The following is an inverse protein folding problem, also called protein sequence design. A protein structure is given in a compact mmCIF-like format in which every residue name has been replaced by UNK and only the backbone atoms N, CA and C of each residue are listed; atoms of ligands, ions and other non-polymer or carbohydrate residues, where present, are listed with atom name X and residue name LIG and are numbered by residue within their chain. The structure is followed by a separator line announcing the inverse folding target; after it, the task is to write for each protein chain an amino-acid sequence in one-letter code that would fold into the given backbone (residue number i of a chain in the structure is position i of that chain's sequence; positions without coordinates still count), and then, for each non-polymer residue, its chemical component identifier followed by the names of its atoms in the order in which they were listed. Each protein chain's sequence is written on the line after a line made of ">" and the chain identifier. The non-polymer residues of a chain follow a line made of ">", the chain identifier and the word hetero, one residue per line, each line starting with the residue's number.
data_IF_382184729293
#
_entry.id   IF_382184729293
#
_cell.length_a   1.000
_cell.length_b   1.000
_cell.length_c   1.000
_cell.angle_alpha   90.00
_cell.angle_beta   90.00
_cell.angle_gamma   90.00
#
_symmetry.space_group_name_H-M   'P 1'
#
loop_
_entity.id
_entity.type
_entity.pdbx_description
1 polymer ?
#
# COMPACT_ATOMS: atom_id res chain seq x y z
N UNK A 1 27.87 1.32 -17.49
CA UNK A 1 28.92 0.99 -17.01
C UNK A 1 29.10 -0.21 -16.68
N UNK A 2 30.27 -0.76 -16.89
CA UNK A 2 30.58 -2.23 -16.99
C UNK A 2 31.16 -2.28 -15.32
N UNK A 3 30.86 -3.17 -14.43
CA UNK A 3 31.04 -3.20 -12.96
C UNK A 3 32.05 -4.23 -13.29
N UNK A 4 33.17 -4.26 -13.80
CA UNK A 4 33.87 -5.23 -13.43
C UNK A 4 34.22 -5.41 -11.63
N UNK A 5 34.25 -6.53 -11.64
CA UNK A 5 34.13 -7.19 -10.33
C UNK A 5 35.65 -6.37 -9.31
N UNK A 6 35.97 -5.97 -8.23
CA UNK A 6 36.87 -5.58 -7.29
C UNK A 6 38.10 -6.08 -7.26
N UNK A 7 38.04 -7.70 -7.11
CA UNK A 7 39.23 -8.62 -6.51
C UNK A 7 39.60 -8.96 -8.44
N UNK A 8 39.24 -9.11 -9.52
CA UNK A 8 39.47 -9.93 -10.72
C UNK A 8 40.24 -8.08 -11.37
N UNK A 9 40.28 -7.21 -11.22
CA UNK A 9 40.67 -5.68 -11.23
C UNK A 9 41.81 -5.78 -10.66
N UNK A 10 41.68 -5.80 -9.25
CA UNK A 10 43.06 -5.59 -8.78
C UNK A 10 43.87 -6.65 -8.71
N UNK A 11 43.38 -7.73 -9.16
CA UNK A 11 44.36 -8.91 -9.24
C UNK A 11 45.04 -8.82 -10.55
N UNK A 12 44.26 -8.23 -11.53
CA UNK A 12 44.90 -7.71 -12.84
C UNK A 12 46.08 -6.68 -12.78
N UNK A 13 45.54 -5.73 -12.13
CA UNK A 13 46.47 -4.44 -11.90
C UNK A 13 47.58 -4.84 -11.54
N UNK A 14 47.79 -5.65 -10.01
CA UNK A 14 48.67 -6.04 -9.37
C UNK A 14 49.31 -6.98 -9.90
N UNK A 15 49.09 -8.11 -10.75
CA UNK A 15 50.06 -8.95 -11.90
C UNK A 15 50.82 -8.15 -12.91
N UNK A 16 50.24 -6.74 -13.52
CA UNK A 16 50.56 -5.98 -14.64
C UNK A 16 51.98 -5.25 -14.12
N UNK A 17 51.96 -4.65 -12.47
CA UNK A 17 52.73 -4.20 -11.78
C UNK A 17 54.01 -4.55 -11.58
N UNK A 18 53.86 -5.76 -11.21
CA UNK A 18 54.59 -6.88 -10.67
C UNK A 18 55.33 -7.78 -11.77
N UNK A 19 54.80 -7.75 -12.78
CA UNK A 19 55.87 -8.60 -14.25
C UNK A 19 56.54 -6.90 -14.75
N UNK A 20 55.78 -5.75 -14.66
CA UNK A 20 56.57 -4.37 -15.24
C UNK A 20 58.21 -4.15 -14.32
N UNK A 21 58.04 -4.78 -12.72
CA UNK A 21 58.82 -4.25 -11.67
C UNK A 21 59.97 -5.54 -12.28
N UNK A 22 59.51 -6.71 -12.77
CA UNK A 22 60.17 -7.93 -12.75
C UNK A 22 60.96 -7.92 -13.88
N UNK A 23 60.25 -7.27 -15.09
CA UNK A 23 61.07 -7.06 -16.47
C UNK A 23 62.20 -5.85 -16.32
N UNK A 24 61.72 -4.77 -15.07
CA UNK A 24 62.75 -3.64 -14.95
C UNK A 24 64.24 -4.24 -14.34
N UNK A 25 64.00 -5.22 -13.47
CA UNK A 25 65.06 -5.99 -12.42
C UNK A 25 65.60 -6.71 -13.52
N UNK A 26 65.03 -7.12 -14.61
CA UNK A 26 66.00 -8.29 -15.70
C UNK A 26 66.56 -7.70 -16.08
N UNK A 27 66.69 -6.31 -16.78
CA UNK A 27 66.87 -5.08 -17.99
C UNK A 27 68.31 -4.36 -17.14
N UNK A 28 67.85 -4.21 -16.57
CA UNK A 28 68.82 -3.26 -15.33
C UNK A 28 69.70 -3.60 -14.36
N UNK A 29 69.60 -4.72 -14.20
CA UNK A 29 70.09 -5.87 -12.89
C UNK A 29 71.95 -6.25 -13.56
N UNK A 30 72.85 -5.13 -12.95
CA UNK A 30 74.43 -5.79 -12.80
C UNK A 30 74.99 -6.52 -12.31
N UNK A 31 76.08 -6.52 -11.69
CA UNK A 31 76.30 -8.32 -10.90
C UNK A 31 75.61 -8.23 -9.64
N UNK A 32 74.55 -7.45 -8.83
CA UNK A 32 73.79 -7.47 -7.84
C UNK A 32 72.54 -8.30 -7.94
N UNK A 33 71.86 -8.62 -9.06
CA UNK A 33 70.73 -9.07 -9.70
C UNK A 33 69.84 -9.85 -8.69
N UNK A 34 70.78 -10.68 -7.72
CA UNK A 34 70.49 -11.85 -6.56
C UNK A 34 69.85 -11.22 -5.55
N UNK A 35 70.52 -10.43 -4.88
CA UNK A 35 70.09 -9.50 -4.18
C UNK A 35 68.80 -8.92 -4.03
N UNK A 36 69.44 -7.93 -5.63
CA UNK A 36 67.63 -7.01 -5.80
C UNK A 36 66.25 -8.24 -6.08
N UNK A 37 66.31 -9.10 -6.73
CA UNK A 37 65.47 -10.68 -6.31
C UNK A 37 64.88 -10.83 -5.49
N UNK A 38 65.87 -11.23 -4.40
CA UNK A 38 65.69 -11.54 -3.35
C UNK A 38 64.27 -10.46 -2.35
N UNK A 39 64.99 -8.96 -2.36
CA UNK A 39 64.49 -8.01 -1.92
C UNK A 39 63.09 -7.85 -2.41
N UNK A 40 62.96 -7.74 -4.09
CA UNK A 40 61.76 -7.63 -4.48
C UNK A 40 60.95 -9.19 -4.53
N UNK A 41 61.35 -10.42 -4.15
CA UNK A 41 60.52 -11.33 -3.54
C UNK A 41 59.88 -11.21 -1.83
N UNK A 42 60.67 -10.94 -1.06
CA UNK A 42 60.51 -10.24 0.29
C UNK A 42 58.96 -9.14 0.21
N UNK A 43 59.33 -8.52 -0.65
CA UNK A 43 58.76 -7.36 -0.89
C UNK A 43 57.15 -8.15 -1.19
N UNK A 44 57.15 -8.91 -2.12
CA UNK A 44 55.80 -9.04 -2.74
C UNK A 44 55.40 -10.16 -1.58
N UNK A 45 56.27 -10.67 -0.99
CA UNK A 45 55.44 -11.81 0.27
C UNK A 45 54.22 -11.02 0.88
N UNK A 46 54.95 -9.82 1.23
CA UNK A 46 54.45 -8.70 2.66
C UNK A 46 53.23 -8.03 1.48
N UNK A 47 53.53 -7.43 0.57
CA UNK A 47 52.81 -6.77 -0.23
C UNK A 47 51.69 -6.75 -0.91
N UNK A 48 52.03 -8.37 -1.42
CA UNK A 48 50.25 -8.79 -2.20
C UNK A 48 49.18 -9.67 -1.52
N UNK A 49 49.58 -10.11 0.06
CA UNK A 49 48.29 -10.69 0.63
C UNK A 49 47.86 -9.32 1.23
N UNK A 50 48.52 -8.30 1.98
CA UNK A 50 47.88 -7.15 2.45
C UNK A 50 46.81 -6.49 0.84
N UNK A 51 47.17 -6.10 -0.19
CA UNK A 51 46.32 -5.86 -1.14
C UNK A 51 45.36 -6.58 -1.03
N UNK A 52 45.28 -7.94 -1.23
CA UNK A 52 44.13 -8.80 -1.69
C UNK A 52 43.25 -8.95 -0.36
N UNK A 53 43.77 -8.63 0.73
CA UNK A 53 42.89 -8.13 2.03
C UNK A 53 42.41 -7.49 2.30
N UNK A 54 42.54 -6.06 1.55
CA UNK A 54 42.42 -5.06 1.86
C UNK A 54 41.01 -5.04 0.34
N UNK A 55 41.47 -5.77 -1.13
CA UNK A 55 40.38 -5.89 -2.07
C UNK A 55 39.17 -6.32 -1.68
N UNK A 56 39.47 -7.42 -0.81
CA UNK A 56 38.18 -8.64 -0.27
C UNK A 56 37.88 -7.95 0.67
N UNK A 57 38.34 -7.56 1.80
CA UNK A 57 37.22 -6.87 2.38
C UNK A 57 36.34 -5.11 1.70
N UNK A 58 36.52 -4.54 1.21
CA UNK A 58 36.28 -3.82 0.29
C UNK A 58 34.90 -4.45 -0.57
N UNK A 59 35.51 -5.33 -0.98
CA UNK A 59 34.47 -6.20 -1.58
C UNK A 59 33.29 -6.71 -0.86
N UNK A 60 33.70 -7.35 0.50
CA UNK A 60 32.82 -7.46 1.78
C UNK A 60 31.50 -6.50 2.21
N UNK A 61 32.16 -4.83 2.07
CA UNK A 61 31.34 -3.78 2.77
C UNK A 61 30.51 -3.23 1.56
N UNK A 62 31.55 -3.84 0.57
CA UNK A 62 30.09 -2.91 -0.66
C UNK A 62 29.27 -3.92 -0.84
N UNK A 63 29.16 -5.47 -0.90
CA UNK A 63 27.93 -6.31 -0.87
C UNK A 63 27.34 -6.12 0.20
N UNK A 64 27.90 -5.94 1.46
CA UNK A 64 26.79 -5.74 2.01
C UNK A 64 25.97 -4.00 2.42
N UNK A 65 26.59 -3.16 2.42
CA UNK A 65 26.05 -1.86 1.81
C UNK A 65 25.09 -2.02 0.61
N UNK A 66 25.00 -2.54 -0.18
CA UNK A 66 24.32 -2.86 -1.62
C UNK A 66 23.24 -3.72 -0.72
N UNK A 67 23.27 -4.53 -0.03
CA UNK A 67 21.97 -5.66 0.80
C UNK A 67 21.31 -4.72 1.38
N UNK A 68 21.93 -3.73 2.39
CA UNK A 68 20.99 -2.90 3.20
C UNK A 68 20.45 -1.74 2.39
N UNK A 69 20.73 -1.66 0.99
CA UNK A 69 20.07 -0.80 0.18
C UNK A 69 18.92 -1.54 -0.50
N UNK A 70 19.17 -2.36 -0.58
CA UNK A 70 17.90 -3.48 -0.73
C UNK A 70 16.73 -3.99 0.09
N UNK A 71 16.95 -3.39 1.23
CA UNK A 71 16.37 -3.58 2.50
C UNK A 71 16.48 -4.69 3.34
N UNK A 72 17.69 -5.70 2.76
CA UNK A 72 18.13 -6.50 3.65
C UNK A 72 18.61 -6.59 4.79
N UNK A 73 18.14 -6.02 5.86
CA UNK A 73 18.65 -6.01 7.72
C UNK A 73 18.82 -7.34 8.25
N UNK A 74 18.91 -8.75 7.73
CA UNK A 74 19.13 -9.16 8.40
C UNK A 74 20.70 -10.11 8.43
N UNK A 75 21.46 -9.33 7.49
CA UNK A 75 23.39 -9.82 7.35
C UNK A 75 23.61 -8.86 8.20
N UNK A 76 24.64 -9.41 9.14
CA UNK A 76 25.97 -8.88 9.99
C UNK A 76 26.92 -8.95 9.13
N UNK A 77 28.18 -7.77 9.19
CA UNK A 77 29.02 -8.39 8.65
C UNK A 77 30.30 -9.41 10.19
N UNK A 78 30.55 -10.25 9.56
CA UNK A 78 31.76 -10.54 10.58
C UNK A 78 32.83 -9.57 10.65
N UNK A 79 33.18 -8.53 11.97
CA UNK A 79 34.29 -7.88 11.82
C UNK A 79 35.97 -8.36 12.62
N UNK A 80 35.85 -9.55 13.17
CA UNK A 80 36.61 -10.56 13.56
C UNK A 80 37.83 -10.51 13.45
N UNK A 81 37.68 -10.40 11.95
CA UNK A 81 39.00 -10.96 11.22
C UNK A 81 39.18 -9.21 10.46
N UNK A 82 38.46 -8.19 11.03
CA UNK A 82 39.17 -6.83 10.07
C UNK A 82 40.07 -5.88 10.92
N UNK A 83 40.97 -5.47 10.37
CA UNK A 83 41.61 -4.41 11.65
C UNK A 83 41.48 -2.96 10.89
N UNK A 84 41.83 -1.78 11.95
CA UNK A 84 41.99 -0.62 11.20
C UNK A 84 40.79 0.35 11.02
N UNK A 85 40.29 0.78 9.89
CA UNK A 85 39.74 1.86 9.34
C UNK A 85 38.18 0.65 8.92
N UNK A 86 39.48 -0.67 8.02
CA UNK A 86 37.93 -1.17 7.70
C UNK A 86 37.12 -1.57 8.18
N UNK A 87 37.74 -2.50 9.76
CA UNK A 87 36.43 -2.89 10.77
C UNK A 87 35.71 -1.30 11.55
N UNK A 88 36.31 -0.54 11.89
CA UNK A 88 35.05 0.64 11.99
C UNK A 88 34.31 0.78 11.12
N UNK A 89 34.19 1.10 9.78
CA UNK A 89 33.62 0.85 8.51
C UNK A 89 32.43 -0.07 8.55
N UNK A 90 32.62 -1.42 9.13
CA UNK A 90 31.75 -2.04 9.34
C UNK A 90 30.80 -2.30 10.67
N UNK A 91 31.78 -2.18 11.18
CA UNK A 91 30.78 -1.60 12.67
C UNK A 91 29.62 -0.59 12.68
N UNK A 92 30.10 0.88 11.84
CA UNK A 92 29.43 1.83 11.62
C UNK A 92 28.16 1.48 10.35
N UNK A 93 28.16 0.45 9.27
CA UNK A 93 27.36 -0.13 8.92
C UNK A 93 26.38 -1.13 9.45
N UNK A 94 27.23 -1.91 9.98
CA UNK A 94 25.93 -2.89 11.32
C UNK A 94 25.61 -2.02 11.96
N UNK A 95 26.48 -0.88 12.81
CA UNK A 95 25.64 0.52 13.43
C UNK A 95 24.30 0.80 12.62
N UNK A 96 24.43 1.33 11.39
CA UNK A 96 23.08 1.91 10.87
C UNK A 96 22.15 0.74 10.19
N UNK A 97 22.39 -0.54 9.95
CA UNK A 97 21.73 -1.69 9.89
C UNK A 97 20.63 -2.02 11.40
N UNK A 98 20.93 -2.08 12.46
CA UNK A 98 20.14 -2.13 13.58
C UNK A 98 19.48 -0.93 14.25
N UNK A 99 19.91 0.40 13.70
CA UNK A 99 19.49 1.27 13.72
C UNK A 99 18.26 1.47 12.71
N UNK A 100 18.17 1.13 11.51
CA UNK A 100 17.05 0.93 10.80
C UNK A 100 16.39 0.11 11.06
N UNK A 101 16.20 -1.30 11.63
CA UNK A 101 15.45 -2.37 12.29
C UNK A 101 15.13 -1.81 13.21
N UNK A 102 15.02 -1.20 14.52
CA UNK A 102 15.03 -1.03 15.54
C UNK A 102 13.90 0.43 15.18
N UNK A 103 14.17 1.44 14.03
CA UNK A 103 13.31 2.57 13.67
C UNK A 103 12.03 2.15 12.89
N UNK A 104 12.15 1.14 11.91
CA UNK A 104 11.07 0.60 11.46
C UNK A 104 10.20 -0.45 12.58
N UNK A 105 10.88 -1.37 13.38
CA UNK A 105 10.18 -2.01 14.67
C UNK A 105 9.63 -1.13 15.46
N UNK A 106 10.04 0.04 15.90
CA UNK A 106 9.38 1.12 16.76
C UNK A 106 8.30 1.40 16.02
N UNK A 107 8.41 2.14 14.44
CA UNK A 107 6.95 2.58 13.68
C UNK A 107 5.88 1.20 13.68
N UNK A 108 6.50 0.43 13.33
CA UNK A 108 5.31 -0.70 13.07
C UNK A 108 4.37 -0.84 14.63
N UNK A 109 5.50 -1.00 15.61
CA UNK A 109 4.71 -1.21 16.97
C UNK A 109 3.58 -0.21 17.13
N UNK A 110 4.13 1.20 17.10
CA UNK A 110 3.45 2.19 17.16
C UNK A 110 2.06 2.22 16.26
N UNK A 111 2.21 1.84 15.26
CA UNK A 111 0.89 1.57 14.38
C UNK A 111 0.26 0.59 14.60
N UNK A 112 0.57 -0.66 15.19
CA UNK A 112 -0.24 -1.57 16.25
C UNK A 112 -1.16 -1.00 16.83
N UNK A 113 -0.08 -0.52 17.79
CA UNK A 113 -0.80 0.46 19.11
C UNK A 113 -1.68 1.26 18.82
N UNK A 114 -1.49 2.49 17.29
CA UNK A 114 -2.66 2.99 17.58
C UNK A 114 -4.05 2.11 17.02
N UNK A 115 -4.04 1.27 15.71
CA UNK A 115 -5.14 0.46 15.56
C UNK A 115 -5.38 -0.17 16.66
N UNK A 116 -4.94 -1.13 17.69
CA UNK A 116 -5.36 -1.41 18.62
C UNK A 116 -5.45 -0.37 19.70
N UNK A 117 -5.56 0.52 20.06
CA UNK A 117 -6.83 1.78 20.92
C UNK A 117 -7.59 1.77 19.65
N UNK A 118 -7.61 2.52 18.51
CA UNK A 118 -8.79 2.81 17.77
C UNK A 118 -10.13 1.84 18.14
N UNK A 119 -9.18 0.42 17.91
CA UNK A 119 -10.64 -0.58 18.06
C UNK A 119 -11.29 -0.99 18.94
N UNK A 120 -9.87 -1.04 20.44
CA UNK A 120 -10.76 -0.95 21.76
C UNK A 120 -11.69 0.24 22.36
N UNK A 121 -10.82 1.52 22.00
CA UNK A 121 -12.48 2.67 22.31
C UNK A 121 -12.83 2.39 21.19
N UNK A 122 -13.06 2.07 20.46
CA UNK A 122 -14.36 2.18 19.12
C UNK A 122 -15.44 1.31 19.66
N UNK A 123 -15.68 -0.11 20.43
CA UNK A 123 -16.14 -0.88 20.94
C UNK A 123 -16.51 0.04 22.14
N UNK A 124 -15.39 0.45 23.25
CA UNK A 124 -16.35 1.12 23.97
C UNK A 124 -17.38 2.32 24.23
N UNK A 125 -17.40 3.11 22.56
CA UNK A 125 -17.86 4.11 22.39
C UNK A 125 -19.51 3.54 21.71
N UNK A 126 -19.13 2.02 21.07
CA UNK A 126 -20.17 1.83 20.28
C UNK A 126 -21.54 1.21 21.39
N UNK A 127 -20.78 1.20 22.78
CA UNK A 127 -22.13 0.07 23.44
C UNK A 127 -22.98 1.50 23.86
N UNK A 128 -22.46 2.47 24.50
CA UNK A 128 -23.49 3.74 24.64
C UNK A 128 -23.55 4.32 23.81
N UNK A 129 -23.29 4.35 22.65
CA UNK A 129 -23.67 5.05 21.27
C UNK A 129 -24.89 4.23 20.88
N UNK A 130 -24.89 3.26 20.82
CA UNK A 130 -26.12 1.84 20.75
C UNK A 130 -27.07 2.05 21.53
N UNK A 131 -26.89 2.24 22.66
CA UNK A 131 -27.92 3.16 23.79
C UNK A 131 -28.58 4.03 23.25
N UNK A 132 -27.98 5.04 23.26
CA UNK A 132 -28.60 6.47 23.11
C UNK A 132 -29.25 6.13 21.69
N UNK A 133 -29.05 5.93 20.69
CA UNK A 133 -29.74 5.37 19.42
C UNK A 133 -31.02 4.76 20.02
N UNK A 134 -30.84 3.43 20.54
CA UNK A 134 -32.55 3.02 20.82
C UNK A 134 -33.10 3.56 21.86
N UNK A 135 -32.82 5.18 22.61
CA UNK A 135 -33.94 5.45 23.21
C UNK A 135 -34.40 6.51 22.78
N UNK A 136 -33.60 6.91 21.93
CA UNK A 136 -34.05 8.38 20.60
C UNK A 136 -35.48 7.50 19.96
N UNK A 137 -34.67 6.27 19.21
CA UNK A 137 -36.15 5.78 18.21
C UNK A 137 -36.77 5.33 19.42
N UNK A 138 -36.77 4.73 20.28
CA UNK A 138 -38.12 4.55 21.51
C UNK A 138 -39.04 5.94 21.80
N UNK A 139 -37.99 7.06 21.93
CA UNK A 139 -39.02 8.51 21.73
C UNK A 139 -39.67 9.14 20.72
N UNK A 140 -39.07 8.56 19.45
CA UNK A 140 -40.06 8.97 17.78
C UNK A 140 -41.00 7.82 18.01
N UNK A 141 -40.91 7.07 18.60
CA UNK A 141 -41.97 5.97 18.30
C UNK A 141 -43.66 6.51 19.47
N UNK A 142 -42.77 6.93 20.48
CA UNK A 142 -44.11 7.51 21.67
C UNK A 142 -44.77 8.32 21.09
N UNK A 143 -45.54 8.89 20.98
CA UNK A 143 -47.16 9.88 20.69
C UNK A 143 -47.17 10.68 21.84
N UNK A 144 -45.78 11.66 21.31
CA UNK A 144 -45.58 12.83 22.40
C UNK A 144 -46.32 13.98 21.99
N UNK A 145 -47.28 14.37 22.53
CA UNK A 145 -48.04 15.80 22.25
C UNK A 145 -47.23 17.12 21.83
N UNK A 146 -46.12 16.86 22.30
CA UNK A 146 -45.10 18.02 21.83
C UNK A 146 -44.42 18.20 20.61
N UNK A 147 -44.53 18.38 19.28
CA UNK A 147 -43.75 18.14 18.30
C UNK A 147 -42.53 19.02 18.43
N UNK A 148 -41.70 19.31 18.92
CA UNK A 148 -40.71 19.98 19.22
C UNK A 148 -39.80 18.88 19.50
N UNK A 149 -40.18 17.97 20.90
CA UNK A 149 -39.65 16.59 21.41
C UNK A 149 -39.24 15.60 20.10
N UNK A 150 -40.20 15.29 19.35
CA UNK A 150 -39.79 14.93 18.20
C UNK A 150 -39.41 14.96 17.17
N UNK A 151 -39.16 16.10 16.96
CA UNK A 151 -37.85 17.02 15.85
C UNK A 151 -36.50 16.86 16.57
N UNK A 152 -36.24 17.08 18.10
CA UNK A 152 -35.18 16.56 18.51
C UNK A 152 -34.75 15.44 18.57
N UNK A 153 -35.92 14.41 18.90
CA UNK A 153 -35.43 12.86 18.96
C UNK A 153 -35.12 12.68 17.72
N UNK A 154 -35.55 12.87 16.33
CA UNK A 154 -34.92 12.88 15.49
C UNK A 154 -33.57 13.49 14.85
N UNK A 155 -33.39 14.25 15.13
CA UNK A 155 -32.24 15.39 15.36
C UNK A 155 -31.25 14.26 15.74
N UNK A 156 -31.21 13.73 17.40
CA UNK A 156 -30.61 12.85 18.05
C UNK A 156 -29.80 11.47 17.22
N UNK A 157 -31.22 10.68 16.78
CA UNK A 157 -31.16 9.63 15.78
C UNK A 157 -30.61 9.52 15.48
N UNK A 158 -30.21 10.57 14.24
CA UNK A 158 -29.61 10.97 13.00
C UNK A 158 -28.26 11.39 13.45
N UNK A 159 -27.67 11.99 14.17
CA UNK A 159 -26.46 12.15 14.72
C UNK A 159 -25.76 10.76 15.15
N UNK A 160 -26.73 10.05 16.01
CA UNK A 160 -26.25 8.56 16.53
C UNK A 160 -25.87 7.98 15.66
N UNK A 161 -26.62 7.69 14.48
CA UNK A 161 -26.10 6.83 13.45
C UNK A 161 -25.09 7.32 12.72
N UNK A 162 -24.69 8.42 12.75
CA UNK A 162 -23.69 9.29 12.14
C UNK A 162 -22.62 9.15 12.60
N UNK A 163 -22.38 9.07 13.88
CA UNK A 163 -21.46 8.61 14.89
C UNK A 163 -20.85 7.18 15.10
N UNK A 164 -22.07 6.24 14.41
CA UNK A 164 -21.85 5.11 14.65
C UNK A 164 -21.12 4.68 13.47
N UNK A 165 -21.69 4.89 12.27
CA UNK A 165 -21.07 5.11 10.61
C UNK A 165 -19.43 5.72 10.90
N UNK A 166 -19.30 6.42 11.53
CA UNK A 166 -17.77 6.91 11.83
C UNK A 166 -17.09 6.73 12.14
N UNK A 167 -17.17 5.32 13.29
CA UNK A 167 -16.77 4.85 14.19
C UNK A 167 -16.14 3.55 13.84
N UNK A 168 -17.85 2.72 12.99
CA UNK A 168 -17.40 1.22 11.97
C UNK A 168 -16.51 1.85 11.18
N UNK A 169 -16.00 2.89 10.46
CA UNK A 169 -15.71 3.23 9.43
C UNK A 169 -13.96 3.56 9.64
N UNK A 170 -13.42 4.74 11.18
CA UNK A 170 -12.34 4.37 11.59
C UNK A 170 -11.74 2.84 12.02
N UNK A 171 -13.02 2.04 12.59
CA UNK A 171 -12.07 0.56 13.02
C UNK A 171 -11.98 0.27 11.98
N UNK A 172 -12.43 -0.22 10.43
CA UNK A 172 -12.16 -0.66 9.39
C UNK A 172 -10.94 -0.16 8.25
N UNK A 173 -10.87 1.20 8.45
CA UNK A 173 -9.43 1.86 8.25
C UNK A 173 -8.30 1.88 8.90
N UNK A 174 -8.43 1.71 10.40
CA UNK A 174 -7.04 0.93 10.99
C UNK A 174 -7.02 -0.54 10.75
N UNK A 175 -8.48 -1.19 10.73
CA UNK A 175 -7.65 -2.70 10.88
C UNK A 175 -6.94 -2.81 8.98
N UNK A 176 -7.63 -2.30 8.34
CA UNK A 176 -7.58 -2.50 6.84
C UNK A 176 -5.42 -1.64 6.40
N UNK A 177 -5.44 -0.87 7.23
CA UNK A 177 -3.97 -0.26 7.21
C UNK A 177 -2.79 -1.30 7.91
N UNK A 178 -3.38 -1.65 9.18
CA UNK A 178 -2.32 -3.00 9.66
C UNK A 178 -2.42 -4.23 9.07
N UNK A 179 -3.29 -4.55 8.25
CA UNK A 179 -3.57 -5.76 7.53
C UNK A 179 -4.09 -6.90 8.55
N UNK A 180 -4.72 -6.43 9.57
CA UNK A 180 -5.85 -7.38 10.66
C UNK A 180 -6.89 -7.11 10.02
N UNK A 181 -7.10 -7.38 9.17
CA UNK A 181 -8.48 -7.53 8.43
C UNK A 181 -8.55 -8.76 7.49
N UNK A 182 -9.41 -9.65 7.85
CA UNK A 182 -9.72 -11.22 7.14
C UNK A 182 -10.34 -10.84 6.22
N UNK A 183 -9.61 -11.09 5.31
CA UNK A 183 -9.72 -11.75 3.48
C UNK A 183 -10.22 -12.68 3.41
N UNK A 184 -11.68 -13.18 2.96
CA UNK A 184 -11.51 -14.38 1.91
C UNK A 184 -12.22 -14.47 0.97
N UNK A 185 -10.86 -15.05 0.00
CA UNK A 185 -10.91 -14.39 -1.42
C UNK A 185 -10.98 -15.64 -2.11
N UNK A 186 -12.50 -15.20 -2.94
CA UNK A 186 -12.83 -16.76 -3.38
C UNK A 186 -12.93 -16.03 -5.18
N UNK A 187 -13.52 -16.93 -5.99
CA UNK A 187 -13.57 -16.30 -7.38
C UNK A 187 -15.22 -15.13 -7.42
N UNK A 188 -15.01 -14.03 -8.10
CA UNK A 188 -15.85 -13.16 -7.69
C UNK A 188 -15.71 -12.48 -9.18
N UNK A 189 -17.61 -12.49 -9.40
CA UNK A 189 -17.98 -11.42 -10.84
C UNK A 189 -18.19 -10.74 -10.42
N UNK A 190 -16.88 -9.61 -11.13
CA UNK A 190 -17.15 -8.26 -10.96
C UNK A 190 -18.62 -7.29 -11.61
N UNK A 191 -18.60 -8.14 -13.07
CA UNK A 191 -20.11 -7.42 -13.87
C UNK A 191 -21.32 -8.09 -13.12
N UNK A 192 -21.56 -8.55 -12.01
CA UNK A 192 -22.60 -8.75 -10.96
C UNK A 192 -22.60 -8.02 -10.17
N UNK A 193 -21.64 -7.56 -9.41
CA UNK A 193 -21.57 -6.65 -8.78
C UNK A 193 -21.42 -5.04 -9.04
N UNK A 194 -20.76 -4.76 -9.89
CA UNK A 194 -21.12 -3.45 -10.84
C UNK A 194 -22.96 -3.55 -11.22
N UNK A 195 -23.29 -4.18 -11.49
CA UNK A 195 -25.07 -4.50 -11.82
C UNK A 195 -25.65 -4.33 -10.21
N UNK A 196 -25.09 -4.83 -9.68
CA UNK A 196 -25.81 -4.51 -8.20
C UNK A 196 -25.70 -3.12 -7.39
N UNK A 197 -24.36 -2.71 -7.91
CA UNK A 197 -24.05 -1.27 -7.52
C UNK A 197 -24.78 -0.19 -8.09
N UNK A 198 -24.95 -0.47 -9.64
CA UNK A 198 -25.96 0.50 -10.20
C UNK A 198 -27.19 0.48 -9.64
N UNK A 199 -27.58 -0.87 -9.75
CA UNK A 199 -29.38 -0.77 -9.15
C UNK A 199 -29.13 -0.10 -8.10
N UNK A 200 -29.16 -0.37 -6.45
CA UNK A 200 -29.08 0.17 -5.33
C UNK A 200 -29.08 1.59 -5.38
N UNK A 201 -28.11 1.92 -6.61
CA UNK A 201 -27.54 3.61 -6.16
C UNK A 201 -28.45 4.39 -7.17
N UNK A 202 -29.23 3.58 -8.75
CA UNK A 202 -30.16 4.30 -9.16
C UNK A 202 -31.08 5.14 -8.90
N UNK A 203 -31.63 5.23 -7.78
CA UNK A 203 -32.85 5.87 -7.48
C UNK A 203 -31.62 7.08 -6.46
N UNK A 204 -30.96 7.02 -5.72
CA UNK A 204 -30.14 8.10 -5.07
C UNK A 204 -29.33 9.12 -6.11
N UNK A 205 -28.49 8.10 -7.05
CA UNK A 205 -28.23 8.95 -8.33
C UNK A 205 -29.04 10.31 -9.08
N UNK A 206 -30.60 9.68 -9.50
CA UNK A 206 -31.68 10.29 -9.95
C UNK A 206 -32.15 11.46 -9.16
N UNK A 207 -31.99 11.29 -7.94
CA UNK A 207 -32.13 11.88 -6.63
C UNK A 207 -31.18 13.46 -6.76
N UNK A 208 -29.48 12.95 -7.26
CA UNK A 208 -28.67 14.01 -6.82
C UNK A 208 -28.41 14.57 -8.77
N UNK A 209 -29.55 14.59 -9.66
CA UNK A 209 -30.10 14.87 -10.90
C UNK A 209 -28.59 13.98 -11.58
N UNK A 210 -27.94 13.13 -11.28
CA UNK A 210 -27.29 12.27 -12.19
C UNK A 210 -27.26 11.17 -12.97
N UNK A 211 -26.83 11.13 -14.00
CA UNK A 211 -27.32 9.83 -14.68
C UNK A 211 -26.38 9.14 -15.29
N UNK A 212 -26.61 7.83 -14.75
CA UNK A 212 -25.57 6.09 -14.72
C UNK A 212 -25.45 5.76 -16.25
N UNK A 213 -24.53 6.04 -16.03
CA UNK A 213 -23.56 5.20 -17.61
C UNK A 213 -22.36 3.61 -17.45
N UNK A 214 -23.75 2.87 -17.77
CA UNK A 214 -22.64 1.53 -17.28
C UNK A 214 -22.05 1.05 -18.68
N UNK A 215 -20.87 0.27 -18.43
CA UNK A 215 -20.06 0.17 -19.58
C UNK A 215 -19.25 -1.29 -19.43
N UNK A 216 -19.62 -2.58 -19.94
CA UNK A 216 -19.52 -3.87 -19.25
C UNK A 216 -19.24 -4.45 -20.80
N UNK A 217 -18.33 -5.24 -20.68
CA UNK A 217 -18.35 -6.55 -21.42
C UNK A 217 -19.67 -7.72 -21.48
N UNK A 218 -19.78 -8.25 -22.37
CA UNK A 218 -20.81 -9.21 -22.45
C UNK A 218 -20.06 -10.57 -22.24
N UNK A 219 -19.16 -10.66 -22.18
CA UNK A 219 -18.50 -12.09 -20.75
C UNK A 219 -18.16 -11.60 -19.80
N UNK A 220 -18.91 -12.24 -18.65
CA UNK A 220 -18.23 -11.98 -17.31
C UNK A 220 -17.23 -12.49 -16.76
N UNK A 221 -16.69 -11.25 -15.95
CA UNK A 221 -15.29 -10.65 -15.64
C UNK A 221 -14.84 -11.81 -14.32
N UNK A 222 -13.99 -12.95 -14.08
CA UNK A 222 -14.06 -13.38 -12.39
C UNK A 222 -12.26 -12.43 -11.98
N UNK A 223 -12.37 -12.33 -10.65
CA UNK A 223 -11.43 -12.18 -10.09
C UNK A 223 -11.20 -13.28 -8.81
N UNK A 224 -9.90 -12.81 -8.06
CA UNK A 224 -9.74 -13.46 -6.70
C UNK A 224 -9.93 -12.30 -5.78
N UNK A 225 -11.25 -12.25 -4.92
CA UNK A 225 -11.25 -11.20 -4.10
C UNK A 225 -12.43 -11.90 -2.92
N UNK A 226 -12.52 -10.95 -2.16
CA UNK A 226 -13.51 -10.94 -0.64
C UNK A 226 -14.91 -9.86 -1.57
N UNK A 227 -15.97 -11.04 -1.95
CA UNK A 227 -16.88 -9.99 -2.34
C UNK A 227 -17.78 -9.26 -1.70
N UNK A 228 -17.71 -8.87 0.06
CA UNK A 228 -18.03 -7.99 1.08
C UNK A 228 -17.33 -6.83 0.75
N UNK A 229 -15.79 -7.41 0.59
CA UNK A 229 -15.04 -6.12 0.81
C UNK A 229 -15.04 -5.36 -0.12
N UNK A 230 -15.24 -5.98 -1.58
CA UNK A 230 -15.40 -5.55 -2.84
C UNK A 230 -16.34 -4.23 -2.94
N UNK A 231 -17.61 -4.74 -2.37
CA UNK A 231 -18.84 -4.08 -2.33
C UNK A 231 -18.59 -3.11 -1.50
N UNK A 232 -17.68 -3.60 -0.35
CA UNK A 232 -17.42 -2.32 0.35
C UNK A 232 -16.59 -0.73 -0.07
N UNK A 233 -16.10 -1.18 -1.28
CA UNK A 233 -15.07 -0.22 -2.65
C UNK A 233 -16.09 0.02 -3.34
N UNK A 234 -16.97 -0.57 -3.80
CA UNK A 234 -17.93 -0.01 -4.87
C UNK A 234 -18.95 1.10 -3.87
N UNK A 235 -19.37 0.89 -2.96
CA UNK A 235 -20.34 1.55 -2.00
C UNK A 235 -19.59 2.88 -1.79
N UNK A 236 -18.15 3.09 -1.26
CA UNK A 236 -17.64 4.25 -0.91
C UNK A 236 -17.31 4.79 -2.45
N UNK A 237 -17.28 4.29 -3.47
CA UNK A 237 -17.02 5.15 -4.47
C UNK A 237 -18.26 5.37 -4.67
N UNK A 238 -19.30 5.32 -4.68
CA UNK A 238 -20.57 5.73 -5.13
C UNK A 238 -21.10 6.52 -4.42
N UNK A 239 -20.73 6.32 -3.13
CA UNK A 239 -21.35 7.30 -1.98
C UNK A 239 -20.75 8.64 -2.14
N UNK A 240 -19.51 8.62 -2.63
CA UNK A 240 -18.44 9.86 -2.73
C UNK A 240 -19.00 10.35 -3.98
N UNK A 241 -19.66 9.74 -5.10
CA UNK A 241 -20.07 10.10 -6.52
C UNK A 241 -21.52 10.99 -6.14
N UNK A 242 -22.12 10.50 -5.39
CA UNK A 242 -23.52 11.08 -4.67
C UNK A 242 -23.54 12.11 -4.62
N UNK A 243 -22.28 12.13 -3.63
CA UNK A 243 -22.12 13.44 -2.54
C UNK A 243 -21.05 14.77 -3.46
N UNK A 244 -20.45 14.52 -4.20
CA UNK A 244 -19.80 15.51 -4.91
C UNK A 244 -19.66 15.85 -6.06
N UNK A 245 -20.22 15.06 -7.43
CA UNK A 245 -20.33 15.41 -8.37
C UNK A 245 -21.37 16.43 -8.63
N UNK A 246 -21.17 17.02 -9.95
CA UNK A 246 -22.23 17.86 -10.82
C UNK A 246 -23.63 17.39 -10.86
N UNK A 247 -24.66 17.84 -10.29
CA UNK A 247 -26.05 17.76 -10.80
C UNK A 247 -25.82 17.89 -12.59
N UNK A 248 -27.05 17.47 -12.96
CA UNK A 248 -26.80 17.21 -14.72
C UNK A 248 -25.79 16.85 -15.48
N UNK A 249 -24.80 16.12 -14.77
CA UNK A 249 -23.38 15.32 -15.41
C UNK A 249 -23.91 14.11 -15.54
N UNK A 250 -23.12 13.06 -16.34
CA UNK A 250 -23.54 11.89 -16.29
C UNK A 250 -22.18 11.09 -15.58
N UNK A 251 -22.39 9.90 -14.95
CA UNK A 251 -21.71 9.37 -14.00
C UNK A 251 -21.22 8.14 -14.58
N UNK A 252 -20.15 7.95 -15.22
CA UNK A 252 -18.94 6.64 -15.77
C UNK A 252 -19.18 5.56 -15.19
N UNK A 253 -19.58 4.14 -15.36
CA UNK A 253 -19.17 3.27 -14.55
C UNK A 253 -18.43 2.10 -15.81
N UNK A 254 -17.00 1.77 -15.97
CA UNK A 254 -16.26 0.76 -16.39
C UNK A 254 -15.91 -0.06 -16.64
N UNK A 255 -16.71 -1.46 -16.74
CA UNK A 255 -15.92 -2.63 -16.74
C UNK A 255 -14.71 -2.88 -17.84
N UNK A 256 -13.51 -3.43 -17.90
CA UNK A 256 -12.70 -3.46 -19.02
C UNK A 256 -11.86 -4.86 -18.50
N UNK A 257 -11.52 -5.43 -19.50
CA UNK A 257 -10.13 -6.39 -19.77
C UNK A 257 -9.22 -5.61 -20.07
N UNK A 258 -7.98 -5.43 -19.68
CA UNK A 258 -7.10 -4.89 -19.97
C UNK A 258 -5.98 -5.98 -20.04
N UNK A 259 -5.59 -7.24 -21.13
CA UNK A 259 -4.50 -8.30 -20.80
C UNK A 259 -5.09 -9.05 -19.69
N UNK A 260 -4.06 -9.24 -18.83
CA UNK A 260 -3.91 -9.92 -17.89
C UNK A 260 -4.76 -9.48 -16.67
N UNK A 261 -5.50 -8.17 -16.55
CA UNK A 261 -6.14 -7.49 -15.58
C UNK A 261 -7.74 -7.01 -15.85
N UNK A 262 -8.20 -7.58 -14.88
CA UNK A 262 -9.81 -6.65 -14.90
C UNK A 262 -9.69 -5.23 -14.10
N UNK A 263 -10.14 -3.99 -15.14
CA UNK A 263 -10.42 -2.77 -14.78
C UNK A 263 -11.16 -2.55 -14.64
N UNK A 264 -12.13 -1.85 -13.32
CA UNK A 264 -12.94 -1.08 -13.19
C UNK A 264 -13.02 0.79 -12.98
N UNK A 265 -13.75 1.11 -13.76
CA UNK A 265 -13.56 2.52 -13.63
C UNK A 265 -14.67 3.19 -12.74
N UNK A 266 -14.71 4.39 -12.51
CA UNK A 266 -15.36 5.23 -11.70
C UNK A 266 -15.04 6.83 -12.20
N UNK A 267 -15.73 7.17 -13.13
CA UNK A 267 -15.63 9.14 -13.94
C UNK A 267 -17.30 9.52 -13.08
N UNK A 268 -16.63 10.76 -12.59
CA UNK A 268 -17.50 11.85 -12.95
C UNK A 268 -17.37 12.87 -12.85
N UNK A 269 -17.69 14.53 -12.86
CA UNK A 269 -17.51 15.64 -12.65
C UNK A 269 -17.84 15.95 -11.23
N UNK A 270 -16.89 16.61 -10.81
CA UNK A 270 -16.60 17.22 -9.52
C UNK A 270 -17.60 18.29 -9.66
N UNK A 271 -18.75 18.76 -8.94
CA UNK A 271 -19.28 20.01 -8.18
C UNK A 271 -18.25 20.94 -7.65
N UNK A 272 -17.17 20.69 -6.82
CA UNK A 272 -16.44 21.81 -6.29
C UNK A 272 -15.44 21.56 -7.05
N UNK A 273 -14.79 22.81 -7.92
CA UNK A 273 -12.75 22.63 -7.91
C UNK A 273 -12.08 21.56 -7.13
N UNK A 274 -11.44 20.89 -7.73
CA UNK A 274 -10.39 19.72 -7.27
C UNK A 274 -8.79 20.22 -7.41
N UNK A 275 -8.93 21.22 -6.40
CA UNK A 275 -7.35 22.06 -6.44
C UNK A 275 -6.57 21.63 -5.37
N UNK A 276 -6.67 20.27 -5.03
CA UNK A 276 -5.91 18.96 -4.25
C UNK A 276 -5.50 17.98 -5.11
N UNK A 277 -3.93 17.73 -4.80
CA UNK A 277 -3.45 16.90 -5.71
C UNK A 277 -3.91 15.21 -5.49
N UNK A 278 -4.15 14.32 -6.51
CA UNK A 278 -4.76 13.06 -5.95
C UNK A 278 -4.15 12.63 -4.96
N UNK A 279 -2.94 12.20 -4.78
CA UNK A 279 -2.56 12.00 -3.53
C UNK A 279 -2.71 12.12 -1.91
N UNK A 280 -3.47 13.42 -2.13
CA UNK A 280 -3.53 14.40 -0.84
C UNK A 280 -5.01 14.19 -0.58
N UNK A 281 -6.08 13.69 -1.67
CA UNK A 281 -7.55 13.50 -1.88
C UNK A 281 -7.85 11.75 -1.21
N UNK A 282 -6.52 10.66 -1.37
CA UNK A 282 -6.53 9.64 -0.52
C UNK A 282 -5.81 9.88 1.09
N UNK A 283 -5.32 10.21 1.55
CA UNK A 283 -4.79 10.66 2.72
C UNK A 283 -6.19 10.78 3.97
N UNK A 284 -6.32 9.79 4.87
CA UNK A 284 -7.03 10.16 5.75
C UNK A 284 -7.85 11.08 6.16
N UNK A 285 -8.68 11.43 6.94
CA UNK A 285 -9.76 12.69 6.94
C UNK A 285 -9.47 13.63 6.18
N UNK A 286 -8.81 13.39 4.55
CA UNK A 286 -8.64 14.77 3.37
C UNK A 286 -10.31 14.86 3.05
N UNK A 287 -10.02 16.27 3.08
CA UNK A 287 -11.22 16.99 2.11
C UNK A 287 -11.01 18.32 1.73
N UNK A 288 -11.44 18.22 0.73
CA UNK A 288 -11.13 19.84 -0.45
C UNK A 288 -11.73 20.41 0.89
N UNK A 289 -11.25 21.52 0.74
CA UNK A 289 -11.81 23.15 1.88
C UNK A 289 -13.03 23.18 1.42
N UNK A 290 -13.74 23.11 0.21
CA UNK A 290 -15.18 23.18 -0.16
C UNK A 290 -15.93 22.36 0.55
N UNK A 291 -15.49 20.82 0.78
CA UNK A 291 -15.87 20.06 0.76
C UNK A 291 -16.29 19.73 2.46
N UNK A 292 -15.84 21.11 3.47
CA UNK A 292 -15.88 20.86 4.99
C UNK A 292 -17.50 21.25 5.90
N UNK A 293 -17.93 22.02 4.67
CA UNK A 293 -19.63 21.54 5.01
C UNK A 293 -20.14 20.35 4.43
N UNK A 294 -19.77 19.74 3.99
CA UNK A 294 -20.84 17.95 3.56
C UNK A 294 -20.28 17.23 4.91
N UNK A 295 -21.49 16.47 4.76
CA UNK A 295 -21.61 15.36 5.62
C UNK A 295 -20.44 14.33 5.17
N UNK A 296 -19.77 13.77 5.52
CA UNK A 296 -18.81 12.80 5.44
C UNK A 296 -17.79 12.86 6.55
N UNK A 297 -16.91 11.18 6.81
CA UNK A 297 -15.34 10.92 7.07
C UNK A 297 -14.55 11.79 7.08
N UNK A 298 -14.39 11.63 5.22
CA UNK A 298 -13.32 11.88 5.04
C UNK A 298 -12.19 10.82 4.73
N UNK A 299 -12.88 9.42 5.19
CA UNK A 299 -12.43 7.73 5.40
C UNK A 299 -12.18 7.31 4.01
N UNK A 300 -13.58 7.17 3.25
CA UNK A 300 -14.16 6.04 2.33
C UNK A 300 -13.38 5.80 1.07
N UNK A 301 -12.27 6.72 0.65
CA UNK A 301 -11.10 6.91 -0.87
C UNK A 301 -10.21 6.57 0.44
N UNK A 302 -9.76 6.27 1.66
CA UNK A 302 -8.53 5.75 2.21
C UNK A 302 -9.00 4.09 2.40
N UNK A 303 -10.04 3.74 2.71
CA UNK A 303 -10.85 2.81 3.23
C UNK A 303 -10.87 1.89 1.69
N UNK A 304 -11.70 2.70 0.26
CA UNK A 304 -11.89 1.86 -0.75
C UNK A 304 -10.14 1.78 -0.93
N UNK A 305 -8.72 2.16 -1.27
CA UNK A 305 -7.56 2.04 -1.62
C UNK A 305 -7.15 1.11 -0.31
N UNK A 306 -7.50 1.00 0.62
CA UNK A 306 -6.68 0.05 1.39
C UNK A 306 -7.27 -1.28 1.29
N UNK A 307 -8.50 -1.72 1.44
CA UNK A 307 -9.60 -2.60 0.71
C UNK A 307 -9.29 -3.21 -0.82
N UNK A 308 -8.60 -2.56 -1.83
CA UNK A 308 -8.50 -2.78 -2.48
C UNK A 308 -7.27 -3.42 -2.73
N UNK A 309 -5.75 -2.91 -1.98
CA UNK A 309 -4.48 -3.53 -1.77
C UNK A 309 -4.83 -4.75 -1.13
N UNK A 310 -5.30 -4.29 -0.26
CA UNK A 310 -5.50 -5.93 0.49
C UNK A 310 -5.95 -7.14 0.13
N UNK A 311 -6.67 -7.15 -1.19
CA UNK A 311 -7.43 -8.17 -1.82
C UNK A 311 -5.90 -8.40 -3.12
N UNK A 312 -5.28 -7.44 -2.96
CA UNK A 312 -4.01 -7.78 -4.60
C UNK A 312 -4.19 -6.74 -5.35
N UNK A 313 -5.50 -5.97 -5.40
CA UNK A 313 -5.65 -4.84 -6.29
C UNK A 313 -4.90 -3.70 -6.34
N UNK A 314 -5.08 -2.90 -6.85
CA UNK A 314 -4.45 -1.95 -7.16
C UNK A 314 -5.49 -0.75 -7.76
N UNK A 315 -5.72 0.51 -6.60
CA UNK A 315 -6.18 2.04 -7.03
C UNK A 315 -5.17 2.82 -7.29
N UNK A 316 -6.06 3.73 -8.31
CA UNK A 316 -5.71 4.54 -8.56
C UNK A 316 -6.17 6.03 -9.16
N UNK A 317 -6.11 7.00 -8.61
CA UNK A 317 -6.82 8.24 -8.58
C UNK A 317 -6.20 9.04 -9.33
N UNK A 318 -6.98 9.71 -10.15
CA UNK A 318 -6.83 10.97 -11.15
C UNK A 318 -7.21 11.86 -11.24
N UNK A 319 -7.29 12.72 -11.25
CA UNK A 319 -8.19 14.39 -11.36
C UNK A 319 -7.24 15.28 -12.52
N UNK A 320 -8.63 15.43 -13.05
CA UNK A 320 -8.11 16.35 -14.39
C UNK A 320 -9.26 17.85 -14.69
N UNK A 321 -8.35 18.76 -14.25
CA UNK A 321 -10.22 19.92 -13.89
C UNK A 321 -10.79 19.52 -12.67
N UNK A 322 -11.92 19.33 -13.15
CA UNK A 322 -13.42 18.96 -12.40
C UNK A 322 -13.46 17.08 -12.87
N UNK A 323 -12.80 16.99 -13.50
CA UNK A 323 -12.92 15.06 -14.11
C UNK A 323 -12.15 14.56 -12.92
N UNK A 324 -13.00 13.95 -12.01
CA UNK A 324 -12.63 12.77 -11.03
C UNK A 324 -12.92 11.34 -11.44
N UNK A 325 -11.54 10.39 -11.22
CA UNK A 325 -12.04 9.46 -11.78
C UNK A 325 -11.04 8.57 -11.36
N UNK A 326 -11.35 7.35 -10.89
CA UNK A 326 -11.06 6.19 -9.82
C UNK A 326 -10.68 4.80 -10.88
N UNK A 327 -9.87 4.43 -10.70
CA UNK A 327 -9.83 2.64 -11.73
C UNK A 327 -9.24 1.90 -10.59
N UNK A 328 -9.91 1.39 -10.53
CA UNK A 328 -9.43 -0.76 -9.78
C UNK A 328 -9.11 -1.40 -10.62
N UNK A 329 -7.91 -1.76 -10.49
CA UNK A 329 -7.06 -2.95 -11.12
C UNK A 329 -6.76 -4.54 -10.48
N UNK A 330 -7.20 -5.09 -10.78
CA UNK A 330 -7.18 -6.77 -10.29
C UNK A 330 -6.60 -7.95 -11.14
N UNK A 331 -5.86 -8.73 -10.62
CA UNK A 331 -5.70 -10.12 -11.65
C UNK A 331 -6.50 -10.33 -12.06
N UNK A 332 -6.80 -10.85 -13.21
CA UNK A 332 -7.62 -11.85 -13.82
C UNK A 332 -7.70 -13.20 -13.32
N UNK A 333 -8.87 -14.28 -13.13
CA UNK A 333 -9.21 -15.10 -12.84
C UNK A 333 -9.54 -15.92 -13.54
N UNK A 334 -8.52 -17.00 -14.03
CA UNK A 334 -9.01 -18.38 -14.80
C UNK A 334 -9.91 -18.99 -14.33
N UNK A 335 -10.28 -19.28 -13.05
CA UNK A 335 -11.30 -19.99 -12.39
C UNK A 335 -12.43 -19.46 -12.25
N UNK A 336 -13.52 -20.26 -13.12
CA UNK A 336 -14.84 -19.87 -13.35
C UNK A 336 -15.49 -20.20 -11.62
N UNK A 337 -16.59 -18.95 -11.17
CA UNK A 337 -17.33 -19.12 -9.67
C UNK A 337 -18.08 -20.67 -9.85
N UNK A 338 -17.86 -21.18 -8.94
CA UNK A 338 -18.88 -22.38 -8.59
C UNK A 338 -19.91 -22.32 -9.12
N UNK A 339 -20.64 -22.54 -9.77
CA UNK A 339 -22.52 -22.35 -10.04
C UNK A 339 -22.51 -22.80 -8.75
N UNK A 340 -23.58 -22.51 -8.16
CA UNK A 340 -24.58 -23.39 -6.89
C UNK A 340 -25.10 -24.09 -7.79
N UNK A 341 -24.82 -25.49 -7.58
CA UNK A 341 -25.49 -26.48 -7.63
C UNK A 341 -26.94 -26.57 -7.49
N UNK A 342 -27.41 -27.81 -8.59
CA UNK A 342 -29.37 -27.67 -8.61
C UNK A 342 -30.21 -28.27 -7.30
N UNK A 343 -29.18 -28.31 -6.09
CA UNK A 343 -29.65 -28.81 -4.80
C UNK A 343 -30.00 -28.14 -3.42
N UNK A 344 -30.51 -26.49 -4.23
CA UNK A 344 -31.85 -26.17 -3.22
C UNK A 344 -32.71 -25.65 -3.61
N UNK A 345 -33.57 -26.27 -4.76
CA UNK A 345 -34.85 -26.06 -5.10
C UNK A 345 -35.53 -27.77 -5.20
N UNK A 346 -35.25 -28.40 -4.14
CA UNK A 346 -36.14 -29.58 -3.66
C UNK A 346 -36.75 -29.58 -2.04
N UNK A 347 -36.29 -28.35 -1.65
CA UNK A 347 -36.60 -28.35 0.07
C UNK A 347 -37.71 -27.09 0.48
N UNK A 348 -38.74 -27.17 -0.63
CA UNK A 348 -40.34 -26.38 -0.31
C UNK A 348 -41.19 -27.04 -1.21
N UNK A 349 -41.58 -28.31 -0.63
CA UNK A 349 -42.80 -28.83 -1.21
C UNK A 349 -43.57 -29.48 0.10
#
# INVERSE_FOLDING_TARGET
>A
MLRLPLVPLTAGVVLLITVGEFMGILLFADWNAGALMFLWFLEKLVVLPVIFYVALTCQKLRTHAHSLAQGNLDTTLDTARMVGALKAHAEDLNSIADAIDTAVGQRTRSERFKAELITNVSHDIKTPLTSIINYTDLICREQCDNPRITEYAQVLHRQGERLKKLLVDLVEASKASTGNLEVHRAPCRVDVLLDQAAGEYEQRLAQSGLTLVLQKPETGLVILADGRHLWRVFDNLMNNICKYALSGTRVYLTLAQAGTKVRVSFRNISRDPLDMPAAQLLERFARGDAARTTEGSGLGLSIAQSLTELQGGKMELSVDGDLFKVVLSFPLSETQPLTPGPAAAEAEE
#
